data_IF_286081238094
#
_entry.id   IF_286081238094
#
_cell.length_a   1.000
_cell.length_b   1.000
_cell.length_c   1.000
_cell.angle_alpha   90.00
_cell.angle_beta   90.00
_cell.angle_gamma   90.00
#
_symmetry.space_group_name_H-M   'P 1'
#
loop_
_entity.id
_entity.type
_entity.pdbx_description
1 polymer ?
#
# COMPACT_ATOMS: atom_id res chain seq x y z
N UNK A 1 7.29 35.52 -1.04
CA UNK A 1 6.64 34.33 -1.84
C UNK A 1 7.62 33.33 -1.83
N UNK A 2 7.35 31.74 -1.46
CA UNK A 2 8.72 31.29 -1.69
C UNK A 2 8.46 31.33 -2.89
N UNK A 3 9.98 30.81 -3.80
CA UNK A 3 10.43 30.79 -4.55
C UNK A 3 10.37 29.27 -5.16
N UNK A 4 9.71 28.77 -6.12
CA UNK A 4 9.45 27.15 -5.84
C UNK A 4 10.36 26.85 -7.21
N UNK A 5 11.60 27.58 -7.59
CA UNK A 5 12.34 26.88 -9.13
C UNK A 5 13.37 26.93 -7.67
N UNK A 6 14.03 27.17 -6.64
CA UNK A 6 14.72 26.61 -5.61
C UNK A 6 14.25 25.27 -5.13
N UNK A 7 13.30 24.56 -5.51
CA UNK A 7 13.08 23.32 -5.53
C UNK A 7 12.82 22.37 -6.65
N UNK A 8 13.00 22.87 -7.57
CA UNK A 8 12.63 21.80 -8.60
C UNK A 8 14.18 21.40 -8.63
N UNK A 9 13.99 19.80 -9.34
CA UNK A 9 15.19 18.99 -9.44
C UNK A 9 16.22 19.01 -10.62
N UNK A 10 15.77 20.10 -11.36
CA UNK A 10 17.17 20.30 -12.90
C UNK A 10 16.90 22.16 -12.79
N UNK A 11 17.91 22.49 -13.79
CA UNK A 11 18.11 23.84 -14.36
C UNK A 11 16.67 24.88 -13.84
N UNK A 12 15.55 24.59 -14.66
CA UNK A 12 14.81 25.44 -15.41
C UNK A 12 13.63 24.54 -15.43
N UNK A 13 12.35 24.81 -15.01
CA UNK A 13 11.08 23.80 -15.49
C UNK A 13 10.62 24.21 -17.04
N UNK A 14 10.09 23.41 -17.41
CA UNK A 14 9.33 23.44 -18.68
C UNK A 14 8.25 24.50 -18.55
N UNK A 15 7.73 25.13 -19.63
CA UNK A 15 6.32 25.71 -19.39
C UNK A 15 5.15 24.91 -18.78
N UNK A 16 4.94 23.88 -19.61
CA UNK A 16 4.13 23.01 -19.01
C UNK A 16 3.94 22.76 -17.47
N UNK A 17 5.13 22.19 -17.23
CA UNK A 17 5.93 21.94 -15.90
C UNK A 17 5.05 23.07 -14.68
N UNK A 18 5.99 24.42 -15.46
CA UNK A 18 5.44 26.14 -14.64
C UNK A 18 4.08 25.93 -14.36
N UNK A 19 3.69 25.94 -15.35
CA UNK A 19 1.59 25.95 -15.11
C UNK A 19 1.17 24.98 -14.17
N UNK A 20 1.74 23.62 -14.41
CA UNK A 20 1.10 22.39 -13.39
C UNK A 20 1.53 22.77 -11.93
N UNK A 21 2.85 23.55 -11.54
CA UNK A 21 3.25 23.90 -10.22
C UNK A 21 2.65 25.42 -10.12
N UNK A 22 2.39 26.09 -10.52
CA UNK A 22 1.65 27.28 -10.25
C UNK A 22 0.62 27.11 -9.97
N UNK A 23 -0.64 26.32 -10.81
CA UNK A 23 -1.94 26.18 -10.37
C UNK A 23 -1.82 25.75 -9.02
N UNK A 24 -1.19 24.48 -9.18
CA UNK A 24 -1.20 23.83 -7.96
C UNK A 24 -1.06 24.40 -6.73
N UNK A 25 -0.21 25.11 -6.17
CA UNK A 25 0.06 26.41 -5.66
C UNK A 25 -0.82 27.19 -5.64
N UNK A 26 -1.41 27.63 -6.40
CA UNK A 26 -2.43 28.60 -6.10
C UNK A 26 -3.58 27.98 -5.43
N UNK A 27 -4.28 26.88 -5.98
CA UNK A 27 -5.05 25.56 -5.51
C UNK A 27 -4.51 25.45 -3.56
N UNK A 28 -4.12 25.27 -3.19
CA UNK A 28 -3.75 24.68 -2.56
C UNK A 28 -3.27 25.79 -1.10
N UNK A 29 -2.43 27.27 -1.13
CA UNK A 29 -2.18 28.06 -0.86
C UNK A 29 -3.47 29.09 -0.48
N UNK A 30 -3.99 29.57 -1.93
CA UNK A 30 -4.80 30.84 -2.06
C UNK A 30 -6.48 29.80 -1.73
N UNK A 31 -6.73 29.12 -2.15
CA UNK A 31 -7.88 28.67 -2.28
C UNK A 31 -7.83 27.52 -0.86
N UNK A 32 -7.32 27.12 -0.03
CA UNK A 32 -7.01 25.96 1.10
C UNK A 32 -7.73 24.38 -0.01
N UNK A 33 -7.52 24.00 -1.13
CA UNK A 33 -7.67 22.85 -1.40
C UNK A 33 -6.68 21.95 -0.85
N UNK A 34 -7.27 20.91 -0.40
CA UNK A 34 -6.59 19.67 -0.50
C UNK A 34 -6.25 19.19 -1.05
N UNK A 35 -7.01 18.82 -2.09
CA UNK A 35 -6.53 18.06 -3.29
C UNK A 35 -6.39 18.81 -4.61
N UNK A 36 -5.54 18.57 -5.78
CA UNK A 36 -5.04 18.70 -6.64
C UNK A 36 -4.78 17.46 -7.57
N UNK A 37 -5.60 17.71 -8.67
CA UNK A 37 -5.52 16.91 -9.76
C UNK A 37 -4.88 17.74 -11.24
N UNK A 38 -3.59 16.69 -11.33
CA UNK A 38 -2.60 17.48 -12.36
C UNK A 38 -3.07 16.35 -13.81
N UNK A 39 -4.17 16.95 -14.48
CA UNK A 39 -3.48 15.80 -15.90
C UNK A 39 -2.52 16.21 -16.54
N UNK A 40 -0.94 15.20 -16.60
CA UNK A 40 -0.23 16.05 -17.90
C UNK A 40 0.09 15.00 -18.80
N UNK A 41 0.62 14.98 -20.11
CA UNK A 41 0.80 14.54 -20.66
C UNK A 41 2.49 13.14 -20.58
N UNK A 42 2.33 12.16 -21.24
CA UNK A 42 3.96 11.28 -20.79
C UNK A 42 5.02 12.28 -21.14
N UNK A 43 6.12 11.85 -20.97
CA UNK A 43 7.08 13.11 -21.25
C UNK A 43 7.13 14.56 -20.26
N UNK A 44 6.05 14.92 -20.23
CA UNK A 44 6.11 16.48 -19.38
C UNK A 44 7.20 16.59 -18.46
N UNK A 45 7.13 15.31 -17.51
CA UNK A 45 8.08 15.18 -16.37
C UNK A 45 7.25 15.33 -15.01
N UNK A 46 6.13 15.03 -15.07
CA UNK A 46 5.34 14.76 -13.65
C UNK A 46 6.27 14.32 -12.43
N UNK A 47 7.09 13.52 -12.22
CA UNK A 47 7.62 13.25 -11.18
C UNK A 47 8.51 14.38 -11.07
N UNK A 48 9.01 15.30 -11.84
CA UNK A 48 9.72 16.67 -10.96
C UNK A 48 8.80 17.60 -10.41
N UNK A 49 7.54 17.90 -11.01
CA UNK A 49 6.26 18.68 -10.73
C UNK A 49 6.23 18.20 -9.53
N UNK A 50 5.40 16.80 -9.20
CA UNK A 50 5.65 16.27 -7.84
C UNK A 50 6.25 16.23 -6.93
N UNK A 51 7.82 16.27 -7.10
CA UNK A 51 9.13 17.04 -6.18
C UNK A 51 8.96 18.25 -5.92
N UNK A 52 8.72 18.84 -6.87
CA UNK A 52 8.95 20.40 -6.81
C UNK A 52 7.85 21.25 -5.71
N UNK A 53 6.60 20.29 -6.05
CA UNK A 53 5.54 20.63 -5.15
C UNK A 53 5.49 20.05 -3.87
N UNK A 54 6.22 18.77 -3.71
CA UNK A 54 6.62 18.61 -2.01
C UNK A 54 7.61 18.60 -1.50
N UNK A 55 8.61 19.40 -1.98
CA UNK A 55 9.65 20.39 -1.15
C UNK A 55 9.27 21.64 -1.00
N UNK A 56 7.85 22.46 -1.78
CA UNK A 56 7.25 23.77 -1.46
C UNK A 56 6.54 23.71 -0.40
N UNK A 57 5.40 22.96 -0.33
CA UNK A 57 4.64 22.75 0.43
C UNK A 57 5.16 22.55 2.05
N UNK A 58 6.25 21.22 1.82
CA UNK A 58 6.95 21.30 3.09
C UNK A 58 6.86 22.49 4.09
N UNK A 59 7.76 23.66 3.21
CA UNK A 59 8.05 24.85 3.60
C UNK A 59 6.59 25.92 3.82
N UNK A 60 5.75 25.42 2.67
CA UNK A 60 4.78 26.78 2.39
C UNK A 60 3.28 26.24 3.39
N UNK A 61 3.15 25.05 3.67
CA UNK A 61 2.05 24.94 4.44
C UNK A 61 2.62 24.33 6.33
N UNK A 62 1.46 25.00 6.99
CA UNK A 62 1.54 24.77 8.20
C UNK A 62 1.59 23.22 8.80
N UNK A 63 2.20 22.93 9.79
CA UNK A 63 2.37 22.05 10.13
C UNK A 63 1.21 21.51 11.03
N UNK A 64 0.79 20.00 10.88
CA UNK A 64 -0.55 20.08 11.14
C UNK A 64 -0.66 18.86 12.29
N UNK A 65 -1.50 18.83 13.30
CA UNK A 65 -1.58 17.76 14.05
C UNK A 65 -1.85 16.36 13.49
N UNK A 66 -1.27 15.48 13.87
CA UNK A 66 -1.41 13.79 13.22
C UNK A 66 -0.40 13.58 12.11
N UNK A 67 0.09 14.75 11.66
CA UNK A 67 0.81 14.69 10.29
C UNK A 67 2.52 14.86 10.27
N UNK A 68 3.11 13.81 10.29
CA UNK A 68 4.47 14.50 10.29
C UNK A 68 4.96 15.05 8.92
N UNK A 69 6.03 15.53 9.15
CA UNK A 69 7.04 16.26 8.04
C UNK A 69 7.25 15.37 6.91
N UNK A 70 7.61 15.98 5.09
CA UNK A 70 8.00 15.17 4.51
C UNK A 70 6.31 14.72 3.35
N UNK A 71 7.06 14.24 2.19
CA UNK A 71 6.62 13.41 1.46
C UNK A 71 6.07 11.65 1.24
N UNK A 72 4.97 11.38 0.83
CA UNK A 72 5.70 9.89 0.00
C UNK A 72 4.93 10.40 -1.44
N UNK A 73 5.70 9.40 -2.19
CA UNK A 73 5.17 9.01 -3.34
C UNK A 73 4.89 7.94 -3.96
N UNK A 74 3.67 8.13 -4.70
CA UNK A 74 3.54 6.40 -4.36
C UNK A 74 3.50 6.69 -6.23
N UNK A 75 3.66 5.24 -6.92
CA UNK A 75 3.30 4.59 -8.09
C UNK A 75 3.00 3.07 -8.43
N UNK A 76 2.21 2.84 -8.91
CA UNK A 76 1.92 1.34 -9.30
C UNK A 76 2.97 0.87 -10.19
N UNK A 77 3.90 1.23 -10.57
CA UNK A 77 4.96 0.29 -11.44
C UNK A 77 6.32 -0.11 -11.03
N UNK A 78 7.04 -0.96 -10.47
CA UNK A 78 8.52 -1.00 -9.91
C UNK A 78 8.92 -0.41 -10.85
N UNK A 79 8.87 0.05 -12.24
CA UNK A 79 9.99 0.47 -12.93
C UNK A 79 10.12 1.73 -12.62
N UNK A 80 8.65 2.41 -12.61
CA UNK A 80 8.54 3.82 -12.19
C UNK A 80 9.17 4.34 -10.91
N UNK A 81 9.14 3.75 -9.99
CA UNK A 81 9.40 3.73 -8.52
C UNK A 81 11.06 3.73 -8.69
N UNK A 82 11.43 2.68 -9.94
CA UNK A 82 13.29 3.02 -9.77
C UNK A 82 13.76 4.01 -10.66
N UNK A 83 12.87 4.14 -11.66
CA UNK A 83 13.12 5.84 -11.70
C UNK A 83 13.23 6.77 -10.87
N UNK A 84 12.00 7.11 -10.09
CA UNK A 84 12.16 8.07 -8.91
C UNK A 84 13.27 7.69 -7.85
N UNK A 85 13.62 6.65 -7.86
CA UNK A 85 14.94 6.44 -7.09
C UNK A 85 16.24 6.17 -7.63
N UNK A 86 16.69 6.54 -9.08
CA UNK A 86 17.47 6.71 -9.68
C UNK A 86 17.53 8.03 -10.33
N UNK A 87 16.53 8.79 -10.25
CA UNK A 87 16.84 10.10 -10.85
C UNK A 87 16.71 11.79 -9.24
N UNK A 88 16.26 11.11 -8.36
CA UNK A 88 16.08 11.62 -7.26
C UNK A 88 16.70 11.19 -5.91
N UNK A 89 17.27 10.23 -5.95
CA UNK A 89 18.15 9.27 -4.94
C UNK A 89 19.36 9.91 -5.17
N UNK A 90 20.33 9.23 -4.15
CA UNK A 90 21.84 9.69 -4.31
C UNK A 90 22.48 9.11 -5.09
N UNK A 91 23.06 10.00 -5.86
CA UNK A 91 24.00 11.09 -5.24
C UNK A 91 22.98 12.47 -5.64
N UNK A 92 21.86 12.23 -6.65
CA UNK A 92 21.05 13.49 -7.39
C UNK A 92 20.59 14.29 -5.51
N UNK A 93 19.82 13.56 -5.26
CA UNK A 93 18.93 13.88 -4.14
C UNK A 93 18.88 13.03 -2.81
N UNK A 94 18.03 13.19 -2.29
CA UNK A 94 17.91 12.20 -0.64
C UNK A 94 17.00 11.30 -1.06
N UNK A 95 16.22 11.19 -1.97
CA UNK A 95 14.76 10.25 -1.89
C UNK A 95 14.93 9.09 -1.62
N UNK A 96 14.39 7.90 -0.58
CA UNK A 96 14.52 6.97 -0.48
C UNK A 96 13.17 5.98 -0.85
N UNK A 97 13.52 4.56 -1.69
CA UNK A 97 12.64 3.81 -1.68
C UNK A 97 12.64 2.76 -1.35
N UNK A 98 11.57 2.04 -1.07
CA UNK A 98 11.75 0.35 -0.17
C UNK A 98 10.36 -0.69 -0.96
N UNK A 99 10.90 -1.44 -1.03
CA UNK A 99 10.16 -2.83 -1.62
C UNK A 99 9.64 -3.66 -0.58
N UNK A 100 8.63 -4.63 -1.11
CA UNK A 100 8.40 -5.65 0.00
C UNK A 100 9.95 -6.42 0.12
N UNK A 101 9.92 -6.86 1.57
CA UNK A 101 10.95 -7.97 1.88
C UNK A 101 11.39 -8.63 1.25
N UNK A 102 10.82 -9.68 0.64
CA UNK A 102 10.79 -10.79 -0.05
C UNK A 102 11.79 -9.65 -1.59
N UNK A 103 12.34 -8.88 -1.86
CA UNK A 103 12.98 -8.37 -2.70
C UNK A 103 14.37 -8.01 -2.14
N UNK A 104 14.49 -8.23 -0.68
CA UNK A 104 15.94 -8.20 -0.14
C UNK A 104 16.34 -9.37 0.03
N UNK A 105 17.70 -9.49 -0.52
CA UNK A 105 18.76 -11.38 -0.49
C UNK A 105 19.01 -10.89 1.14
N UNK A 106 19.07 -11.87 1.85
CA UNK A 106 19.57 -11.82 3.63
C UNK A 106 21.22 -12.08 3.50
N UNK A 107 21.46 -10.84 3.99
CA UNK A 107 23.19 -11.34 4.05
C UNK A 107 23.69 -12.60 5.11
N UNK A 108 22.78 -12.69 5.75
CA UNK A 108 22.83 -13.94 6.91
C UNK A 108 22.89 -15.14 6.48
N UNK A 109 21.42 -15.70 5.78
CA UNK A 109 21.09 -16.60 5.26
C UNK A 109 20.92 -16.31 3.76
N UNK A 110 22.05 -16.49 2.85
CA UNK A 110 22.18 -16.21 1.75
C UNK A 110 21.01 -17.02 0.46
N UNK A 111 20.59 -18.00 1.03
CA UNK A 111 19.45 -18.65 0.01
C UNK A 111 18.33 -18.24 0.30
N UNK A 112 17.77 -17.66 1.37
CA UNK A 112 16.65 -16.79 1.40
C UNK A 112 16.84 -15.02 1.44
N UNK A 113 15.38 -14.78 0.95
CA UNK A 113 15.08 -13.37 1.10
C UNK A 113 14.57 -12.90 2.98
N UNK A 114 14.69 -11.27 3.31
CA UNK A 114 14.43 -10.88 4.29
C UNK A 114 12.86 -11.27 4.47
N UNK A 115 11.89 -11.65 3.88
CA UNK A 115 10.87 -11.84 4.11
C UNK A 115 10.89 -13.83 5.22
N UNK A 116 11.51 -14.55 4.02
CA UNK A 116 11.67 -15.93 4.71
C UNK A 116 12.88 -15.98 5.91
N UNK A 117 13.65 -15.37 6.06
CA UNK A 117 14.82 -15.10 7.10
C UNK A 117 13.92 -14.24 8.37
N UNK A 118 13.16 -13.31 8.01
CA UNK A 118 12.18 -12.63 9.69
C UNK A 118 11.42 -13.93 9.83
N UNK A 119 10.28 -14.42 9.26
CA UNK A 119 9.90 -15.43 10.17
C UNK A 119 10.64 -16.05 10.52
N UNK A 120 11.93 -16.61 10.52
CA UNK A 120 12.90 -17.50 11.31
C UNK A 120 13.42 -16.83 12.34
N UNK A 121 12.87 -15.22 12.69
CA UNK A 121 12.93 -14.83 13.89
C UNK A 121 12.34 -15.08 15.10
N UNK A 122 10.84 -15.42 14.73
CA UNK A 122 10.61 -16.01 15.90
C UNK A 122 10.56 -17.05 17.29
N UNK A 123 11.76 -17.95 16.23
CA UNK A 123 12.03 -19.12 16.93
C UNK A 123 12.80 -19.28 16.97
N UNK A 124 13.59 -18.49 16.60
CA UNK A 124 15.81 -17.78 17.05
C UNK A 124 15.75 -17.75 18.29
N UNK A 125 16.45 -18.26 18.65
CA UNK A 125 17.57 -17.60 19.99
C UNK A 125 17.99 -16.42 20.15
N UNK A 126 17.45 -15.40 21.10
CA UNK A 126 17.53 -14.26 20.39
C UNK A 126 19.12 -13.75 20.91
N UNK A 127 19.90 -14.49 21.43
CA UNK A 127 21.40 -14.25 21.43
C UNK A 127 22.09 -14.94 20.29
N UNK A 128 21.59 -15.77 19.43
CA UNK A 128 22.11 -16.09 18.20
C UNK A 128 22.62 -14.96 17.30
N UNK A 129 23.46 -15.10 16.53
CA UNK A 129 24.38 -14.53 15.22
C UNK A 129 23.26 -13.77 14.65
N UNK A 130 22.58 -15.12 14.23
CA UNK A 130 21.36 -14.74 13.21
C UNK A 130 20.25 -13.54 13.62
N UNK A 131 19.45 -14.01 15.13
CA UNK A 131 18.94 -12.99 15.96
C UNK A 131 19.39 -11.93 15.71
N UNK A 132 20.56 -11.50 16.13
CA UNK A 132 21.06 -9.91 16.20
C UNK A 132 21.55 -9.32 14.56
N UNK A 133 21.61 -9.98 13.77
CA UNK A 133 21.91 -9.88 12.25
C UNK A 133 20.63 -9.20 11.64
N UNK A 134 19.62 -10.42 12.12
CA UNK A 134 18.22 -9.94 10.94
C UNK A 134 17.51 -8.61 12.29
N UNK A 135 17.68 -8.71 13.56
CA UNK A 135 17.49 -7.79 14.60
C UNK A 135 18.19 -6.34 13.86
N UNK A 136 19.57 -6.38 13.57
CA UNK A 136 19.98 -4.81 13.95
C UNK A 136 20.38 -4.41 12.77
N UNK A 137 20.84 -5.61 11.43
CA UNK A 137 21.67 -5.39 10.55
C UNK A 137 20.76 -5.95 9.48
N UNK A 138 18.94 -6.08 9.29
CA UNK A 138 18.67 -6.61 7.93
C UNK A 138 18.64 -5.70 7.25
N UNK A 139 18.96 -5.89 5.74
CA UNK A 139 18.52 -5.13 4.77
C UNK A 139 17.12 -4.70 4.36
N UNK A 140 16.17 -5.06 4.45
CA UNK A 140 14.99 -4.68 4.21
C UNK A 140 14.65 -3.71 5.50
N UNK A 141 14.93 -3.95 6.85
CA UNK A 141 14.68 -3.20 8.06
C UNK A 141 15.59 -2.16 7.88
N UNK A 142 16.63 -2.06 7.78
CA UNK A 142 17.51 -0.74 6.97
C UNK A 142 17.13 -0.07 6.08
N UNK A 143 16.33 -0.76 5.26
CA UNK A 143 15.93 0.38 3.94
C UNK A 143 14.51 0.52 4.36
N UNK A 144 13.94 0.36 4.99
CA UNK A 144 12.31 0.48 5.42
C UNK A 144 12.80 2.07 6.55
N UNK A 145 13.71 1.71 7.45
CA UNK A 145 14.12 2.75 8.64
C UNK A 145 14.12 4.12 7.72
N UNK A 146 15.61 4.38 6.84
CA UNK A 146 15.83 5.14 5.69
C UNK A 146 14.68 5.62 4.90
N UNK A 147 14.05 4.61 4.65
CA UNK A 147 12.08 5.48 3.77
C UNK A 147 11.35 6.02 5.04
N UNK A 148 11.19 5.69 6.07
CA UNK A 148 10.21 6.58 7.42
C UNK A 148 10.83 7.69 7.25
N UNK A 149 12.70 7.59 7.55
CA UNK A 149 13.32 9.10 8.30
C UNK A 149 13.50 9.97 7.16
N UNK A 150 13.38 9.16 5.99
CA UNK A 150 13.39 9.93 4.94
C UNK A 150 12.63 11.29 4.25
N UNK A 151 12.92 12.83 4.13
CA UNK A 151 12.11 13.69 3.45
C UNK A 151 11.03 13.44 2.77
N UNK A 152 11.61 12.44 1.67
CA UNK A 152 11.03 12.31 0.36
C UNK A 152 11.31 10.96 0.24
N UNK A 153 10.27 9.85 -0.40
CA UNK A 153 10.22 8.28 0.09
C UNK A 153 9.06 7.47 -0.91
N UNK A 154 9.78 7.07 -1.58
CA UNK A 154 8.96 6.34 -3.12
C UNK A 154 8.65 4.82 -2.48
N UNK A 155 7.22 4.61 -2.90
CA UNK A 155 7.35 3.09 -2.82
C UNK A 155 5.95 2.66 -4.06
N UNK A 156 5.77 1.60 -4.37
CA UNK A 156 4.66 0.92 -5.01
C UNK A 156 3.41 1.17 -3.99
N UNK A 157 2.47 1.28 -4.84
CA UNK A 157 0.97 1.68 -4.38
C UNK A 157 0.49 0.21 -3.21
N UNK A 158 0.48 -0.79 -4.03
CA UNK A 158 -0.12 -1.96 -3.05
C UNK A 158 0.73 -1.94 -1.43
N UNK A 159 2.16 -2.13 -1.53
CA UNK A 159 2.76 -2.06 -0.72
C UNK A 159 2.64 -0.84 0.74
N UNK A 160 2.31 0.42 -0.12
CA UNK A 160 2.27 1.73 0.62
C UNK A 160 0.72 1.17 1.62
N UNK A 161 -0.47 1.10 1.15
CA UNK A 161 -1.52 0.87 1.74
C UNK A 161 -1.17 -0.50 2.57
N UNK A 162 -0.83 -1.76 2.23
CA UNK A 162 -0.38 -2.98 3.63
C UNK A 162 0.35 -2.44 4.46
N UNK A 163 1.35 -1.77 4.30
CA UNK A 163 2.00 -1.21 5.85
C UNK A 163 1.39 -0.34 6.31
N UNK A 164 0.55 0.43 5.58
CA UNK A 164 -0.41 1.40 6.20
C UNK A 164 -1.25 1.18 7.23
N UNK A 165 -1.87 -0.25 6.68
CA UNK A 165 -2.82 0.09 7.43
C UNK A 165 -3.07 -1.59 8.19
N UNK A 166 -2.40 -2.83 8.05
CA UNK A 166 -1.76 -3.52 8.76
C UNK A 166 -0.51 -3.94 9.36
N UNK A 167 0.73 -3.24 8.57
CA UNK A 167 2.07 -3.50 9.52
C UNK A 167 2.48 -2.15 10.62
N UNK A 168 1.75 -1.21 10.28
CA UNK A 168 1.36 0.00 11.55
C UNK A 168 3.03 0.92 10.84
N UNK A 169 3.75 0.81 9.82
CA UNK A 169 4.90 1.11 9.67
C UNK A 169 4.95 2.81 9.57
N UNK A 170 3.51 3.20 8.54
CA UNK A 170 3.81 4.65 7.97
C UNK A 170 2.37 5.27 8.54
N UNK A 171 3.19 6.43 8.87
CA UNK A 171 2.51 7.68 9.82
C UNK A 171 1.93 8.49 8.50
N UNK A 172 1.18 9.28 8.71
CA UNK A 172 0.62 10.38 7.86
C UNK A 172 1.62 11.15 7.70
N UNK A 173 1.71 12.06 6.39
CA UNK A 173 2.95 12.99 5.93
C UNK A 173 2.16 14.21 5.44
N UNK A 174 2.29 15.31 5.40
CA UNK A 174 2.05 16.63 4.98
C UNK A 174 1.92 16.45 3.28
N UNK A 175 2.66 15.61 2.47
CA UNK A 175 2.40 15.68 1.17
C UNK A 175 2.17 14.20 0.98
N UNK A 176 1.34 13.98 0.23
CA UNK A 176 1.38 12.76 -0.69
C UNK A 176 1.11 12.73 -2.00
N UNK A 177 1.89 12.66 -2.79
CA UNK A 177 1.81 12.41 -4.26
C UNK A 177 1.53 11.17 -4.78
N UNK A 178 0.73 11.19 -5.40
CA UNK A 178 0.38 10.18 -6.28
C UNK A 178 0.36 10.18 -8.06
N UNK A 179 1.38 9.11 -8.61
CA UNK A 179 2.01 9.27 -10.42
C UNK A 179 0.93 8.79 -10.30
N UNK A 180 0.69 8.01 -11.81
CA UNK A 180 -0.29 7.44 -12.39
C UNK A 180 -1.59 7.18 -11.67
N UNK A 181 -2.33 8.61 -11.54
CA UNK A 181 -3.68 8.32 -10.26
C UNK A 181 -4.97 7.76 -11.03
N UNK A 182 -4.62 7.36 -12.26
CA UNK A 182 -5.95 6.79 -12.55
C UNK A 182 -6.05 5.50 -12.28
N UNK A 183 -4.97 4.79 -11.73
CA UNK A 183 -5.10 3.57 -11.24
C UNK A 183 -5.84 2.96 -9.74
N UNK A 184 -5.80 4.78 -9.22
CA UNK A 184 -6.15 4.74 -7.73
C UNK A 184 -7.07 3.72 -7.39
N UNK A 185 -8.90 3.57 -8.18
CA UNK A 185 -9.65 3.38 -8.26
C UNK A 185 -9.70 1.23 -8.24
N UNK A 186 -8.67 1.31 -8.98
CA UNK A 186 -8.48 -0.25 -9.48
C UNK A 186 -7.58 -0.87 -8.23
N UNK A 187 -6.39 -0.51 -7.94
CA UNK A 187 -5.70 -0.26 -6.62
C UNK A 187 -6.54 -0.39 -5.31
N UNK A 188 -7.04 0.35 -5.15
CA UNK A 188 -8.21 0.35 -3.65
C UNK A 188 -9.06 -0.59 -3.99
N UNK A 189 -10.11 -1.07 -4.97
CA UNK A 189 -10.71 -1.98 -4.96
C UNK A 189 -10.21 -3.57 -4.64
N UNK A 190 -9.06 -3.83 -5.73
CA UNK A 190 -7.94 -4.99 -5.18
C UNK A 190 -7.80 -5.20 -4.03
N UNK A 191 -7.47 -3.99 -3.50
CA UNK A 191 -6.88 -3.45 -1.47
C UNK A 191 -7.58 -4.10 -1.20
N UNK A 192 -8.95 -4.01 -0.68
CA UNK A 192 -10.15 -4.08 -0.23
C UNK A 192 -10.48 -5.48 -0.76
N UNK A 193 -10.68 -6.24 -2.02
CA UNK A 193 -11.22 -7.46 -2.37
C UNK A 193 -10.85 -8.48 -1.43
N UNK A 194 -11.41 -9.28 -1.02
CA UNK A 194 -11.89 -10.58 -0.21
C UNK A 194 -11.96 -11.89 -0.94
N UNK A 195 -11.04 -12.91 -1.17
CA UNK A 195 -10.96 -13.96 -1.82
C UNK A 195 -11.07 -15.34 -1.02
N UNK A 196 -11.39 -15.93 -0.89
CA UNK A 196 -12.32 -17.37 0.04
C UNK A 196 -12.11 -18.46 -0.94
N UNK A 197 -10.84 -19.69 -1.14
CA UNK A 197 -10.41 -20.04 -1.38
C UNK A 197 -10.77 -21.72 -1.27
N UNK A 198 -11.87 -22.57 -1.75
CA UNK A 198 -12.37 -23.84 -1.21
C UNK A 198 -11.13 -24.83 -1.08
N UNK A 199 -9.69 -24.98 -1.49
CA UNK A 199 -8.51 -25.21 -1.66
C UNK A 199 -8.52 -25.29 0.20
N UNK A 200 -8.13 -23.55 0.62
CA UNK A 200 -7.52 -23.28 1.39
C UNK A 200 -8.36 -23.43 2.55
N UNK A 201 -10.33 -23.32 2.61
CA UNK A 201 -11.09 -23.88 3.12
C UNK A 201 -10.63 -25.48 4.00
N UNK A 202 -10.59 -26.09 2.57
CA UNK A 202 -10.46 -27.27 2.97
C UNK A 202 -9.33 -27.91 3.34
N UNK A 203 -7.88 -27.73 3.11
CA UNK A 203 -6.72 -27.79 2.95
C UNK A 203 -6.07 -27.49 4.38
N UNK A 204 -6.16 -26.41 4.51
CA UNK A 204 -5.70 -25.70 5.81
C UNK A 204 -6.66 -24.92 7.14
N UNK A 205 -7.40 -24.33 6.72
CA UNK A 205 -8.37 -23.99 7.64
C UNK A 205 -8.98 -25.21 8.04
N UNK A 206 -9.48 -26.50 7.62
CA UNK A 206 -9.96 -27.45 7.49
C UNK A 206 -11.30 -27.24 8.07
N UNK A 207 -11.99 -26.66 7.14
CA UNK A 207 -13.79 -26.58 6.75
C UNK A 207 -14.08 -26.53 5.98
N UNK A 208 -15.39 -27.06 6.12
CA UNK A 208 -16.36 -27.74 4.71
C UNK A 208 -16.78 -26.44 3.99
N UNK A 209 -16.43 -26.81 2.98
CA UNK A 209 -17.12 -25.77 1.62
C UNK A 209 -18.94 -26.34 1.86
N UNK A 210 -19.62 -24.71 1.64
CA UNK A 210 -20.99 -25.29 1.41
C UNK A 210 -21.38 -25.78 -0.16
N UNK A 211 -22.27 -26.72 0.28
CA UNK A 211 -22.57 -26.77 -1.20
C UNK A 211 -23.66 -26.29 -2.04
N UNK A 212 -23.93 -25.00 -1.23
CA UNK A 212 -24.75 -24.14 -2.18
C UNK A 212 -24.15 -22.19 -2.28
N UNK A 213 -23.33 -22.03 -3.33
CA UNK A 213 -22.75 -20.65 -2.94
C UNK A 213 -23.55 -19.47 -3.64
N UNK A 214 -24.11 -18.40 -2.62
CA UNK A 214 -24.76 -17.43 -3.63
C UNK A 214 -24.49 -16.55 -2.94
N UNK A 215 -24.50 -14.96 -3.04
CA UNK A 215 -23.87 -13.64 -2.81
C UNK A 215 -24.29 -13.60 -1.44
N UNK A 216 -25.57 -13.46 -0.85
CA UNK A 216 -25.66 -13.55 0.41
C UNK A 216 -25.58 -14.59 1.37
N UNK A 217 -25.97 -16.15 1.23
CA UNK A 217 -25.62 -16.96 1.61
C UNK A 217 -24.10 -17.51 1.67
N UNK A 218 -23.22 -16.81 1.14
CA UNK A 218 -21.86 -17.28 1.35
C UNK A 218 -21.46 -16.29 2.07
N UNK A 219 -21.72 -15.33 2.53
CA UNK A 219 -21.66 -13.95 3.15
C UNK A 219 -21.59 -14.47 4.76
N UNK A 220 -22.94 -14.91 5.02
CA UNK A 220 -23.28 -16.00 6.02
C UNK A 220 -22.75 -16.71 6.43
N UNK A 221 -22.25 -17.80 5.43
CA UNK A 221 -21.25 -18.84 5.87
C UNK A 221 -20.03 -18.62 6.20
N UNK A 222 -19.47 -17.07 5.23
CA UNK A 222 -18.37 -16.78 6.19
C UNK A 222 -18.10 -16.57 7.43
N UNK A 223 -19.22 -15.41 7.55
CA UNK A 223 -19.64 -14.70 9.46
C UNK A 223 -19.54 -16.12 10.18
N UNK A 224 -20.63 -16.88 9.85
CA UNK A 224 -21.14 -17.82 10.57
C UNK A 224 -19.93 -19.24 11.06
N UNK A 225 -19.49 -19.66 10.24
CA UNK A 225 -18.91 -20.86 10.16
C UNK A 225 -17.29 -21.09 9.49
N UNK A 226 -16.53 -20.10 8.26
CA UNK A 226 -15.83 -20.39 7.97
C UNK A 226 -14.44 -19.28 8.85
N UNK A 227 -15.09 -18.17 9.54
CA UNK A 227 -14.05 -17.04 10.17
C UNK A 227 -14.15 -17.47 11.53
N UNK A 228 -14.87 -18.22 12.19
CA UNK A 228 -14.98 -18.51 13.72
C UNK A 228 -13.78 -19.74 13.67
N UNK A 229 -13.98 -20.94 12.21
CA UNK A 229 -13.08 -21.85 12.08
C UNK A 229 -11.98 -21.75 12.21
N UNK A 230 -11.24 -20.45 10.96
CA UNK A 230 -10.09 -19.74 10.74
C UNK A 230 -9.39 -18.97 11.74
N UNK A 231 -10.12 -18.51 12.92
CA UNK A 231 -10.05 -18.32 14.33
C UNK A 231 -9.64 -19.29 14.96
N UNK A 232 -10.14 -20.24 15.32
CA UNK A 232 -9.76 -21.47 15.87
C UNK A 232 -8.29 -22.14 15.68
N UNK A 233 -8.26 -22.19 14.49
CA UNK A 233 -7.04 -22.91 13.60
C UNK A 233 -5.86 -21.92 13.39
N UNK A 234 -5.91 -20.73 13.40
CA UNK A 234 -4.99 -19.36 14.31
C UNK A 234 -4.57 -19.83 15.54
N UNK A 235 -5.64 -19.78 16.51
CA UNK A 235 -4.80 -20.35 17.53
C UNK A 235 -3.76 -21.80 17.78
N UNK A 236 -4.66 -22.66 16.99
CA UNK A 236 -3.83 -24.03 17.28
C UNK A 236 -2.69 -23.52 16.53
N UNK A 237 -2.30 -22.79 15.72
CA UNK A 237 -0.98 -22.86 15.07
C UNK A 237 -0.16 -22.13 15.75
N UNK A 238 -0.87 -20.92 16.80
CA UNK A 238 -0.15 -20.01 17.44
C UNK A 238 0.95 -20.92 18.78
N UNK A 239 -0.13 -22.11 19.07
CA UNK A 239 0.04 -22.69 20.45
C UNK A 239 1.17 -23.55 20.27
N UNK A 240 0.95 -24.99 18.77
CA UNK A 240 2.26 -25.61 18.08
C UNK A 240 3.39 -24.42 18.06
N UNK A 241 3.32 -22.79 17.14
CA UNK A 241 4.42 -22.62 17.13
C UNK A 241 5.19 -21.79 18.86
N UNK A 242 4.38 -21.77 19.85
CA UNK A 242 4.92 -21.52 21.01
C UNK A 242 5.78 -23.29 21.65
N UNK A 243 5.15 -24.06 21.61
CA UNK A 243 4.98 -25.32 22.33
C UNK A 243 6.44 -26.35 21.61
N UNK A 244 6.89 -25.63 20.10
CA UNK A 244 7.59 -26.03 19.79
C UNK A 244 9.28 -25.77 20.04
N UNK A 245 10.00 -25.99 21.16
CA UNK A 245 10.95 -25.51 21.44
C UNK A 245 12.18 -25.75 20.63
N UNK A 246 13.16 -24.62 20.55
CA UNK A 246 14.56 -24.57 19.93
C UNK A 246 15.46 -25.60 18.92
N UNK A 247 14.81 -26.93 19.93
CA UNK A 247 15.83 -27.65 19.18
C UNK A 247 15.58 -28.67 17.98
N UNK A 248 16.09 -28.43 17.00
CA UNK A 248 15.97 -29.82 16.05
C UNK A 248 15.12 -29.98 14.79
N UNK A 249 14.34 -28.75 14.88
CA UNK A 249 12.79 -28.62 13.92
C UNK A 249 12.63 -27.60 13.25
N UNK A 250 14.03 -26.94 12.83
CA UNK A 250 14.22 -25.13 11.98
C UNK A 250 12.73 -25.09 10.58
N UNK A 251 12.94 -26.26 10.02
CA UNK A 251 12.14 -26.76 8.49
C UNK A 251 10.87 -26.75 8.82
N UNK A 252 10.37 -27.50 9.67
CA UNK A 252 8.70 -27.64 9.86
C UNK A 252 8.65 -26.29 10.71
N UNK A 253 8.95 -25.97 11.52
CA UNK A 253 8.76 -24.41 12.44
C UNK A 253 8.40 -23.58 10.94
N UNK A 254 9.33 -23.24 9.94
CA UNK A 254 8.89 -22.31 9.34
C UNK A 254 7.88 -22.24 8.41
N UNK A 255 7.51 -23.33 7.98
CA UNK A 255 6.19 -24.03 7.00
C UNK A 255 5.10 -23.74 8.50
N UNK A 256 5.19 -23.91 9.61
CA UNK A 256 4.09 -23.77 10.07
C UNK A 256 3.95 -21.91 10.43
N UNK A 257 5.00 -21.23 10.70
CA UNK A 257 5.32 -19.92 10.66
C UNK A 257 4.49 -19.29 9.70
N UNK A 258 4.66 -19.63 8.67
CA UNK A 258 4.00 -19.32 7.21
C UNK A 258 2.61 -19.13 6.60
N UNK A 259 2.08 -20.47 7.30
CA UNK A 259 0.74 -20.87 7.42
C UNK A 259 -0.02 -19.84 8.23
N UNK A 260 0.60 -19.90 9.72
CA UNK A 260 0.09 -18.50 10.61
C UNK A 260 0.03 -17.23 9.82
N UNK A 261 0.85 -16.62 9.69
CA UNK A 261 1.36 -15.22 9.07
C UNK A 261 0.23 -15.07 7.97
N UNK A 262 -0.02 -16.32 7.09
CA UNK A 262 -1.20 -16.42 5.67
C UNK A 262 -2.33 -16.59 6.87
N UNK A 263 -2.84 -17.50 7.58
CA UNK A 263 -4.23 -17.40 8.21
C UNK A 263 -4.53 -15.85 9.26
N UNK A 264 -3.70 -15.14 9.84
CA UNK A 264 -4.02 -13.77 10.34
C UNK A 264 -3.84 -12.41 9.36
N UNK A 265 -3.39 -12.61 8.51
CA UNK A 265 -3.20 -11.67 7.33
C UNK A 265 -4.68 -11.62 6.44
N UNK A 266 -5.33 -13.03 6.47
CA UNK A 266 -6.08 -13.49 5.56
C UNK A 266 -7.70 -13.34 6.69
N UNK A 267 -7.52 -13.72 7.60
CA UNK A 267 -8.65 -13.12 8.77
C UNK A 267 -8.80 -11.99 9.50
N UNK A 268 -7.55 -10.49 9.32
CA UNK A 268 -7.91 -9.14 9.22
C UNK A 268 -8.46 -9.09 8.20
N UNK A 269 -8.36 -9.45 7.05
CA UNK A 269 -8.96 -9.13 6.21
C UNK A 269 -10.31 -9.13 5.96
N UNK A 270 -11.25 -10.54 6.58
CA UNK A 270 -12.30 -10.93 6.90
C UNK A 270 -13.05 -10.47 7.80
N UNK A 271 -12.41 -9.73 8.82
CA UNK A 271 -12.78 -9.20 10.01
C UNK A 271 -13.62 -7.83 9.25
N UNK A 272 -12.65 -6.96 8.73
CA UNK A 272 -12.77 -5.45 7.88
C UNK A 272 -13.78 -5.87 7.14
N UNK A 273 -14.18 -6.68 6.30
CA UNK A 273 -14.80 -7.18 4.99
C UNK A 273 -16.30 -7.50 5.80
N UNK A 274 -16.82 -7.56 6.86
CA UNK A 274 -17.47 -8.61 7.57
C UNK A 274 -18.27 -7.14 8.14
N UNK A 275 -17.18 -6.61 8.70
CA UNK A 275 -17.62 -4.90 9.08
C UNK A 275 -18.26 -3.88 8.12
N UNK A 276 -18.12 -4.01 6.89
CA UNK A 276 -17.68 -3.25 6.26
C UNK A 276 -18.78 -3.71 4.53
N UNK A 277 -18.97 -4.87 4.76
CA UNK A 277 -19.98 -5.68 3.63
C UNK A 277 -21.28 -4.94 4.18
N UNK A 278 -21.74 -4.69 2.27
CA UNK A 278 -22.67 -3.68 1.82
C UNK A 278 -23.23 -4.87 1.15
N UNK A 279 -24.43 -5.51 0.57
CA UNK A 279 -24.96 -6.41 -0.37
C UNK A 279 -25.38 -5.03 -1.75
N UNK A 280 -25.34 -4.29 -1.69
CA UNK A 280 -25.65 -3.45 -2.53
C UNK A 280 -24.25 -2.42 -3.18
N UNK A 281 -22.96 -2.76 -2.66
CA UNK A 281 -21.02 -2.18 -2.85
C UNK A 281 -20.87 -3.48 -3.44
N UNK A 282 -21.16 -4.67 -2.65
CA UNK A 282 -20.03 -5.77 -3.17
C UNK A 282 -20.74 -6.62 -3.91
N UNK A 283 -20.08 -7.11 -5.04
CA UNK A 283 -20.74 -8.05 -6.13
C UNK A 283 -19.42 -9.72 -5.75
N UNK A 284 -19.95 -10.52 -5.99
CA UNK A 284 -19.51 -12.06 -5.68
C UNK A 284 -19.05 -12.43 -7.39
N UNK A 285 -18.16 -12.81 -6.83
CA UNK A 285 -17.39 -13.60 -8.57
C UNK A 285 -16.93 -14.89 -8.14
N UNK A 286 -17.24 -16.25 -8.91
CA UNK A 286 -16.58 -17.20 -8.96
C UNK A 286 -15.94 -17.43 -10.22
N UNK A 287 -14.18 -17.87 -9.93
CA UNK A 287 -13.51 -18.41 -10.32
C UNK A 287 -13.40 -19.98 -10.56
N UNK A 288 -12.91 -21.01 -10.97
CA UNK A 288 -12.23 -22.29 -11.33
C UNK A 288 -11.16 -22.03 -11.42
N UNK A 289 -10.30 -22.79 -10.12
CA UNK A 289 -8.96 -22.81 -10.72
C UNK A 289 -8.43 -23.92 -11.15
N UNK A 290 -7.57 -23.35 -11.60
CA UNK A 290 -6.49 -24.33 -13.04
C UNK A 290 -6.32 -25.59 -12.65
N UNK A 291 -5.81 -26.03 -11.06
CA UNK A 291 -5.54 -26.39 -10.55
C UNK A 291 -6.52 -27.49 -9.67
N UNK A 292 -7.08 -28.20 -10.47
CA UNK A 292 -7.87 -29.94 -9.46
C UNK A 292 -9.56 -29.22 -9.71
N UNK A 293 -10.01 -27.90 -10.17
CA UNK A 293 -11.52 -27.41 -10.30
C UNK A 293 -12.13 -26.97 -9.30
N UNK A 294 -10.93 -26.92 -8.02
CA UNK A 294 -11.58 -26.02 -6.92
C UNK A 294 -12.07 -24.58 -7.19
N UNK A 295 -13.34 -23.79 -6.42
CA UNK A 295 -13.77 -22.91 -7.05
C UNK A 295 -12.86 -21.78 -5.96
N UNK A 296 -12.88 -20.89 -5.95
CA UNK A 296 -12.58 -19.53 -5.68
C UNK A 296 -13.27 -18.13 -5.80
N UNK A 297 -14.18 -17.81 -4.36
CA UNK A 297 -15.11 -17.01 -4.62
C UNK A 297 -14.37 -15.10 -3.94
N UNK A 298 -14.54 -14.28 -4.99
CA UNK A 298 -14.06 -13.03 -4.68
C UNK A 298 -15.30 -12.15 -4.31
N UNK A 299 -14.91 -11.37 -3.46
CA UNK A 299 -15.89 -10.16 -3.26
C UNK A 299 -15.16 -9.00 -3.66
N UNK A 300 -15.74 -8.13 -4.85
CA UNK A 300 -14.78 -6.64 -5.04
C UNK A 300 -16.01 -5.84 -4.29
N UNK A 301 -15.74 -4.54 -3.98
CA UNK A 301 -16.46 -3.65 -4.08
C UNK A 301 -16.66 -2.74 -5.55
N UNK A 302 -17.62 -2.29 -5.75
CA UNK A 302 -18.20 -1.50 -6.75
C UNK A 302 -17.86 -0.26 -6.59
N UNK A 303 -17.85 0.37 -5.54
CA UNK A 303 -17.76 1.91 -5.50
C UNK A 303 -16.87 2.16 -4.21
N UNK A 304 -15.45 2.31 -4.55
CA UNK A 304 -14.21 2.43 -3.78
C UNK A 304 -14.09 4.17 -2.53
N UNK A 305 -15.07 4.68 -3.31
CA UNK A 305 -14.93 5.97 -2.74
C UNK A 305 -15.08 6.26 -1.27
N UNK A 306 -15.97 5.72 -0.50
CA UNK A 306 -15.97 4.83 0.81
C UNK A 306 -14.64 4.69 1.11
N UNK A 307 -14.00 4.16 0.78
CA UNK A 307 -12.75 3.41 1.25
C UNK A 307 -11.13 4.39 0.85
N UNK A 308 -11.33 5.28 -0.15
CA UNK A 308 -10.15 6.13 -0.45
C UNK A 308 -9.36 6.81 0.93
N UNK A 309 -10.47 7.58 1.75
CA UNK A 309 -9.75 8.03 2.84
C UNK A 309 -9.58 7.34 3.93
N UNK A 310 -10.06 6.33 4.12
CA UNK A 310 -9.74 5.39 4.96
C UNK A 310 -8.04 4.74 4.95
N UNK A 311 -8.37 4.07 3.82
CA UNK A 311 -7.01 3.57 3.53
C UNK A 311 -5.95 4.66 2.58
N UNK A 312 -5.88 5.70 2.07
CA UNK A 312 -5.21 6.06 0.97
C UNK A 312 -5.15 7.49 1.46
N UNK A 313 -6.41 8.71 1.51
CA UNK A 313 -5.96 9.89 1.80
C UNK A 313 -6.03 10.56 3.13
N UNK A 314 -6.17 9.67 3.69
CA UNK A 314 -5.84 10.38 5.39
C UNK A 314 -4.09 10.38 5.45
N UNK A 315 -3.56 9.76 4.78
CA UNK A 315 -2.01 9.35 4.65
C UNK A 315 -0.78 10.69 4.54
N UNK A 316 -1.79 11.84 3.89
CA UNK A 316 -1.68 13.02 3.23
C UNK A 316 -2.13 14.09 3.59
N UNK A 317 -1.34 14.92 3.69
CA UNK A 317 -2.03 16.72 4.84
C UNK A 317 -2.78 17.10 3.21
N UNK A 318 -1.70 16.92 2.54
CA UNK A 318 -2.39 18.05 1.14
C UNK A 318 -2.06 16.46 0.22
N UNK A 319 -2.91 16.39 -1.01
CA UNK A 319 -3.07 15.60 -2.22
C UNK A 319 -2.42 15.66 -3.61
N UNK A 320 -1.75 15.17 -3.80
CA UNK A 320 -1.52 15.33 -5.17
C UNK A 320 -1.54 14.39 -6.38
N UNK A 321 -2.66 14.23 -7.02
CA UNK A 321 -3.00 13.35 -7.92
C UNK A 321 -2.07 13.43 -9.14
N UNK A 322 -1.73 12.77 -10.06
CA UNK A 322 -1.09 13.25 -11.19
C UNK A 322 -1.24 11.80 -11.90
N UNK A 323 -1.57 12.21 -13.33
CA UNK A 323 -1.55 11.11 -14.66
C UNK A 323 -1.96 11.94 -15.76
N UNK A 324 -1.36 11.11 -16.84
CA UNK A 324 -1.83 11.51 -18.32
C UNK A 324 -3.07 11.14 -19.17
N UNK A 325 -3.99 10.09 -18.14
CA UNK A 325 -5.00 9.94 -18.66
C UNK A 325 -6.24 9.78 -18.11
N UNK A 326 -6.60 11.24 -16.89
CA UNK A 326 -7.64 11.56 -15.97
C UNK A 326 -8.83 11.53 -16.74
N UNK A 327 -9.07 12.39 -18.24
CA UNK A 327 -9.92 12.44 -19.00
C UNK A 327 -10.97 13.50 -18.50
N UNK A 328 -11.69 12.96 -17.49
CA UNK A 328 -12.35 14.12 -16.98
C UNK A 328 -12.58 13.85 -15.11
N UNK A 329 -12.14 14.92 -14.79
CA UNK A 329 -11.54 15.65 -13.15
C UNK A 329 -12.61 15.04 -12.19
N UNK A 330 -14.04 15.61 -13.04
CA UNK A 330 -14.72 15.58 -12.10
C UNK A 330 -15.45 14.07 -11.58
N UNK A 331 -15.50 13.28 -12.32
CA UNK A 331 -15.83 12.13 -12.92
C UNK A 331 -14.55 11.49 -11.57
N UNK A 332 -13.07 11.58 -12.07
CA UNK A 332 -12.55 10.72 -10.79
C UNK A 332 -12.74 11.07 -9.60
N UNK A 333 -12.77 12.34 -9.46
CA UNK A 333 -12.96 13.10 -8.16
C UNK A 333 -14.14 12.30 -7.30
N UNK A 334 -15.38 12.11 -7.92
CA UNK A 334 -16.43 11.23 -7.61
C UNK A 334 -15.84 9.85 -7.34
N UNK A 335 -15.21 9.10 -8.17
CA UNK A 335 -15.18 7.49 -8.06
C UNK A 335 -14.09 7.48 -6.70
N UNK A 336 -13.36 8.71 -6.36
CA UNK A 336 -12.31 8.71 -5.17
C UNK A 336 -13.24 9.04 -4.01
N UNK A 337 -14.66 9.28 -3.86
CA UNK A 337 -15.04 10.50 -2.87
C UNK A 337 -14.37 11.54 -2.53
N UNK A 338 -14.03 12.23 -3.20
CA UNK A 338 -13.40 13.67 -3.29
C UNK A 338 -14.12 14.82 -3.00
N UNK A 339 -14.35 15.59 -2.27
CA UNK A 339 -15.67 16.65 -2.26
C UNK A 339 -15.57 17.89 -3.71
N UNK A 340 -16.33 18.12 -4.01
CA UNK A 340 -15.99 19.28 -5.12
C UNK A 340 -15.15 20.63 -4.78
N UNK A 341 -15.67 20.89 -3.28
CA UNK A 341 -15.19 21.93 -2.93
C UNK A 341 -13.52 21.63 -2.23
N UNK A 342 -13.65 20.76 -2.32
CA UNK A 342 -11.96 20.45 -1.67
C UNK A 342 -10.90 19.88 -2.92
N UNK A 343 -11.26 19.76 -4.02
CA UNK A 343 -10.14 19.93 -5.26
C UNK A 343 -9.85 20.81 -6.13
N UNK A 344 -8.77 20.98 -6.67
CA UNK A 344 -9.05 21.73 -7.76
C UNK A 344 -7.90 20.88 -8.99
N UNK A 345 -8.34 20.91 -10.49
CA UNK A 345 -7.86 20.38 -11.45
C UNK A 345 -7.48 21.44 -12.58
N UNK A 346 -6.30 20.78 -13.49
CA UNK A 346 -5.94 21.13 -15.02
C UNK A 346 -5.88 20.04 -15.62
N UNK A 347 -5.62 20.61 -16.72
CA UNK A 347 -5.26 19.19 -17.82
C UNK A 347 -4.32 20.00 -18.87
N UNK A 348 -3.16 19.42 -19.29
CA UNK A 348 -1.80 20.59 -19.80
C UNK A 348 -1.70 19.06 -20.84
N UNK A 349 -2.02 19.79 -21.70
CA UNK A 349 -1.58 18.91 -23.41
C UNK A 349 -0.43 18.53 -23.44
N UNK A 350 0.09 17.55 -23.95
CA UNK A 350 1.64 17.37 -24.12
C UNK A 350 2.15 17.76 -25.23
#
# INVERSE_FOLDING_TARGET
MLDYNTFFPYAKPRKEQRRAIEFAIEAIEKSDKRFVIVEAGTGVGKSAIGLTLSRYLEQAVPNKEGFAQGGYFLTTQKILQAQYENDFGRPRGDMKSVYSSSNYRCKFHKANDCRTSQQMLRTADRKSAFFKACAGACRYKMAKKNFLESPESVTNFPYFLTEATYSGGITPRKVLVIDEAHNTESVLSNFVEVSVSQYFCEKIVKCKWPDKITPINFVKWIENVYYPKLQSQIMHFERQIEELGLKDRIKELSSIALKYDMMTGHSDKIDKFLKDYDKDNWVMEKEETEKRGYVKVNYRAIDVSNYAEEYLFRLGQKVILMSATILNAAAFAESLGIPKDQYESISIPS
#
